data_IF_334927300528
#
_entry.id   IF_334927300528
#
_cell.length_a   1.000
_cell.length_b   1.000
_cell.length_c   1.000
_cell.angle_alpha   90.00
_cell.angle_beta   90.00
_cell.angle_gamma   90.00
#
_symmetry.space_group_name_H-M   'P 1'
#
loop_
_entity.id
_entity.type
_entity.pdbx_description
1 polymer ?
#
# COMPACT_ATOMS: atom_id res chain seq x y z
N UNK A 1 22.53 25.86 -8.49
CA UNK A 1 23.19 24.80 -8.39
C UNK A 1 22.31 23.84 -6.90
N UNK A 2 21.92 22.78 -6.87
CA UNK A 2 21.41 22.33 -5.76
C UNK A 2 22.33 21.92 -5.36
N UNK A 3 22.68 22.32 -3.78
CA UNK A 3 23.54 21.61 -3.20
C UNK A 3 23.44 19.96 -2.77
N UNK A 4 25.26 19.44 -3.25
CA UNK A 4 25.12 18.21 -3.62
C UNK A 4 24.84 17.16 -2.35
N UNK A 5 24.47 17.75 -1.26
CA UNK A 5 24.33 16.87 -0.09
C UNK A 5 22.56 17.45 0.07
N UNK A 6 21.47 16.63 0.42
CA UNK A 6 20.27 16.78 0.78
C UNK A 6 20.34 17.28 2.56
N UNK A 7 19.77 18.42 3.22
CA UNK A 7 19.90 17.85 4.86
C UNK A 7 18.80 16.98 5.06
N UNK A 8 18.95 16.43 6.09
CA UNK A 8 18.34 15.13 6.96
C UNK A 8 17.20 16.03 6.98
N UNK A 9 16.81 17.41 7.35
CA UNK A 9 15.72 17.91 7.34
C UNK A 9 14.68 17.97 6.13
N UNK A 10 15.32 18.01 5.27
CA UNK A 10 14.60 17.72 3.72
C UNK A 10 14.36 15.80 3.58
N UNK A 11 15.00 15.24 3.67
CA UNK A 11 14.62 13.84 3.62
C UNK A 11 13.66 13.50 4.72
N UNK A 12 13.48 13.91 5.87
CA UNK A 12 12.40 13.47 6.96
C UNK A 12 11.42 14.51 6.68
N UNK A 13 11.58 15.63 6.01
CA UNK A 13 10.24 16.40 5.32
C UNK A 13 9.64 15.52 4.09
N UNK A 14 10.19 15.07 2.96
CA UNK A 14 9.98 14.31 2.41
C UNK A 14 9.47 13.06 2.75
N UNK A 15 9.97 12.04 3.41
CA UNK A 15 9.35 10.51 3.84
C UNK A 15 7.90 10.93 4.28
N UNK A 16 7.92 12.08 5.66
CA UNK A 16 6.39 12.25 5.78
C UNK A 16 5.20 12.03 5.32
N UNK A 17 5.59 12.79 4.11
CA UNK A 17 4.54 12.05 2.63
C UNK A 17 4.41 10.59 2.93
N UNK A 18 5.07 10.26 2.47
CA UNK A 18 4.84 8.69 2.57
C UNK A 18 4.28 7.88 3.42
N UNK A 19 4.41 8.51 5.02
CA UNK A 19 3.39 7.73 6.05
C UNK A 19 2.15 7.97 5.09
N UNK A 20 1.38 9.34 4.98
CA UNK A 20 -0.16 9.36 4.02
C UNK A 20 -0.47 8.37 3.35
N UNK A 21 0.30 8.14 2.76
CA UNK A 21 0.39 7.32 1.10
C UNK A 21 0.32 5.93 1.58
N UNK A 22 0.97 5.04 3.00
CA UNK A 22 1.29 4.07 3.78
C UNK A 22 -0.07 3.30 4.63
N UNK A 23 -0.40 4.23 5.38
CA UNK A 23 -1.68 4.69 5.61
C UNK A 23 -2.93 4.41 4.72
N UNK A 24 -2.84 5.30 3.43
CA UNK A 24 -4.06 4.91 2.81
C UNK A 24 -3.91 3.79 2.24
N UNK A 25 -3.04 3.12 1.42
CA UNK A 25 -2.86 1.77 1.09
C UNK A 25 -3.22 0.40 2.15
N UNK A 26 -2.62 0.91 3.02
CA UNK A 26 -3.28 -0.07 4.49
C UNK A 26 -4.97 -0.01 4.63
N UNK A 27 -5.55 1.21 4.85
CA UNK A 27 -6.96 0.88 4.82
C UNK A 27 -7.55 0.40 3.52
N UNK A 28 -7.44 0.86 2.42
CA UNK A 28 -7.57 0.37 1.17
C UNK A 28 -7.79 -1.06 0.89
N UNK A 29 -6.48 -1.95 1.36
CA UNK A 29 -5.96 -2.91 1.03
C UNK A 29 -6.53 -3.76 1.90
N UNK A 30 -6.31 -3.26 3.52
CA UNK A 30 -6.96 -4.07 4.65
C UNK A 30 -8.04 -4.06 5.35
N UNK A 31 -9.04 -2.89 5.12
CA UNK A 31 -10.04 -2.82 5.75
C UNK A 31 -11.06 -2.56 4.92
N UNK A 32 -10.79 -2.35 3.67
CA UNK A 32 -12.31 -1.99 2.78
C UNK A 32 -13.23 -3.10 2.31
N UNK A 33 -12.64 -4.40 2.14
CA UNK A 33 -13.05 -5.58 1.76
C UNK A 33 -14.16 -5.85 2.87
N UNK A 34 -13.06 -6.13 3.76
CA UNK A 34 -14.06 -6.90 5.14
C UNK A 34 -15.31 -5.86 5.46
N UNK A 35 -14.77 -4.60 5.64
CA UNK A 35 -15.75 -3.42 5.80
C UNK A 35 -17.03 -3.45 5.26
N UNK A 36 -16.79 -3.57 4.02
CA UNK A 36 -18.10 -3.73 3.16
C UNK A 36 -18.78 -5.25 3.01
N UNK A 37 -17.85 -6.28 3.40
CA UNK A 37 -18.46 -7.61 2.97
C UNK A 37 -18.94 -8.12 4.18
N UNK A 38 -18.28 -7.61 5.38
CA UNK A 38 -18.60 -8.81 6.77
C UNK A 38 -19.39 -7.92 7.66
N UNK A 39 -19.14 -6.83 7.96
CA UNK A 39 -20.09 -5.41 8.58
C UNK A 39 -21.69 -4.88 7.42
N UNK A 40 -21.09 -4.10 6.50
CA UNK A 40 -22.11 -3.81 5.68
C UNK A 40 -23.55 -5.14 4.86
N UNK A 41 -22.51 -6.05 4.80
CA UNK A 41 -23.54 -7.36 3.77
C UNK A 41 -23.58 -7.18 2.64
N UNK A 42 -22.62 -6.29 1.68
CA UNK A 42 -22.09 -6.84 0.36
C UNK A 42 -21.84 -7.49 0.03
N UNK A 43 -22.19 -8.68 -0.98
CA UNK A 43 -21.47 -10.08 -1.16
C UNK A 43 -19.78 -9.69 -1.87
N UNK A 44 -19.17 -10.76 -1.32
CA UNK A 44 -18.16 -11.21 -1.85
C UNK A 44 -17.74 -10.54 -3.29
N UNK A 45 -18.57 -10.61 -3.93
CA UNK A 45 -17.99 -10.57 -5.57
C UNK A 45 -18.33 -9.32 -5.79
N UNK A 46 -19.30 -9.07 -5.61
CA UNK A 46 -19.52 -7.26 -5.67
C UNK A 46 -18.74 -6.69 -5.26
N UNK A 47 -18.57 -6.89 -3.80
CA UNK A 47 -16.99 -5.93 -3.14
C UNK A 47 -15.91 -6.13 -3.80
N UNK A 48 -15.26 -7.51 -4.55
CA UNK A 48 -14.16 -7.91 -4.90
C UNK A 48 -14.15 -7.00 -6.48
N UNK A 49 -15.30 -7.00 -7.32
CA UNK A 49 -15.50 -6.47 -8.55
C UNK A 49 -15.14 -4.68 -8.19
N UNK A 50 -15.43 -3.67 -7.18
CA UNK A 50 -15.37 -3.04 -6.89
C UNK A 50 -14.49 -2.86 -6.80
N UNK A 51 -13.70 -3.41 -5.76
CA UNK A 51 -12.01 -3.36 -5.24
C UNK A 51 -11.15 -3.05 -6.83
N UNK A 52 -10.94 -4.13 -7.39
CA UNK A 52 -10.61 -4.80 -9.34
C UNK A 52 -11.47 -3.23 -9.75
N UNK A 53 -12.04 -2.57 -10.36
CA UNK A 53 -12.46 -1.51 -11.01
C UNK A 53 -11.89 -0.32 -10.38
N UNK A 54 -11.65 -0.09 -9.52
CA UNK A 54 -10.94 0.91 -8.45
C UNK A 54 -9.16 0.80 -9.06
N UNK A 55 -8.78 -0.51 -8.88
CA UNK A 55 -7.53 -0.84 -8.98
C UNK A 55 -7.30 -0.43 -10.71
N UNK A 56 -7.93 -0.68 -11.63
CA UNK A 56 -8.04 -0.66 -13.10
C UNK A 56 -7.89 1.16 -13.22
N UNK A 57 -8.98 2.45 -12.84
CA UNK A 57 -8.96 3.13 -12.53
C UNK A 57 -7.41 3.60 -12.25
N UNK A 58 -7.37 3.12 -11.33
CA UNK A 58 -5.45 3.58 -10.56
C UNK A 58 -4.41 3.40 -11.88
N UNK A 59 -4.29 2.63 -12.69
CA UNK A 59 -3.64 2.00 -13.25
C UNK A 59 -3.55 3.10 -14.83
N UNK A 60 -4.67 3.69 -14.64
CA UNK A 60 -4.93 4.50 -16.19
C UNK A 60 -4.47 6.03 -15.31
N UNK A 61 -4.96 6.13 -14.03
CA UNK A 61 -5.19 7.64 -13.84
C UNK A 61 -3.12 7.73 -13.52
N UNK A 62 -2.55 7.11 -12.62
CA UNK A 62 -1.48 7.17 -12.12
C UNK A 62 -0.62 7.91 -14.06
N UNK A 63 -0.28 7.69 -14.87
CA UNK A 63 0.18 7.95 -16.17
C UNK A 63 -0.32 9.26 -16.51
N UNK A 64 -1.63 9.82 -16.29
CA UNK A 64 -2.39 10.69 -17.09
C UNK A 64 -1.85 12.07 -15.90
N UNK A 65 -1.84 11.28 -14.31
CA UNK A 65 -1.56 12.41 -13.54
C UNK A 65 -0.07 13.03 -13.23
N UNK A 66 1.37 11.85 -13.72
CA UNK A 66 2.30 12.40 -13.88
C UNK A 66 2.80 13.03 -15.44
N UNK A 67 1.76 12.55 -16.56
CA UNK A 67 1.66 13.65 -17.39
C UNK A 67 1.36 15.26 -17.01
N UNK A 68 0.43 15.13 -16.50
CA UNK A 68 0.13 16.62 -16.08
C UNK A 68 0.55 17.27 -15.09
N UNK A 69 1.12 16.39 -14.16
CA UNK A 69 2.12 17.06 -13.19
C UNK A 69 3.88 17.37 -14.09
N UNK A 70 3.93 16.84 -15.19
CA UNK A 70 4.91 17.41 -15.38
C UNK A 70 5.34 18.76 -16.06
N UNK A 71 3.68 18.95 -16.98
CA UNK A 71 3.71 20.32 -17.56
C UNK A 71 3.03 21.43 -16.77
N UNK A 72 3.20 21.09 -15.57
CA UNK A 72 2.08 21.63 -15.03
C UNK A 72 3.08 23.40 -14.44
N UNK A 73 2.62 24.40 -14.86
CA UNK A 73 3.55 25.64 -14.40
C UNK A 73 2.63 26.87 -13.61
N UNK A 74 3.15 27.08 -12.12
CA UNK A 74 3.03 27.54 -10.95
C UNK A 74 3.84 28.19 -10.46
N UNK A 75 3.37 29.08 -9.81
CA UNK A 75 4.05 29.73 -8.78
C UNK A 75 4.71 28.81 -7.51
N UNK A 76 3.87 27.63 -7.33
CA UNK A 76 4.12 27.01 -6.05
C UNK A 76 5.28 25.43 -7.28
N UNK A 77 5.43 25.55 -8.42
CA UNK A 77 6.34 25.11 -9.15
C UNK A 77 5.37 24.00 -9.54
N UNK A 78 5.60 23.01 -10.35
CA UNK A 78 5.05 21.97 -10.84
C UNK A 78 4.22 20.67 -10.16
N UNK A 79 5.09 20.41 -8.61
CA UNK A 79 4.47 19.18 -7.95
C UNK A 79 3.44 19.60 -7.06
N UNK A 80 4.23 20.46 -6.40
CA UNK A 80 3.44 21.16 -5.14
C UNK A 80 2.08 21.47 -5.12
N UNK A 81 1.39 22.11 -5.93
CA UNK A 81 -0.03 22.21 -6.17
C UNK A 81 -0.79 20.99 -6.37
N UNK A 82 -0.47 19.87 -6.89
CA UNK A 82 -1.20 18.86 -6.50
C UNK A 82 -1.16 18.73 -4.89
N UNK A 83 -0.04 18.23 -4.58
CA UNK A 83 0.35 17.42 -3.29
C UNK A 83 -0.25 18.36 -2.16
N UNK A 84 -0.15 19.82 -2.22
CA UNK A 84 -1.75 20.87 -1.13
C UNK A 84 -2.71 20.09 -1.54
N UNK A 85 -3.40 20.17 -2.98
CA UNK A 85 -4.53 19.66 -2.94
C UNK A 85 -5.01 18.25 -2.64
N UNK A 86 -4.32 17.57 -2.71
CA UNK A 86 -4.80 16.15 -2.57
C UNK A 86 -5.80 16.41 -1.14
N UNK A 87 -5.10 16.14 0.11
CA UNK A 87 -5.64 16.37 1.16
C UNK A 87 -7.15 16.08 1.07
N UNK A 88 -7.67 17.22 0.71
CA UNK A 88 -9.06 18.03 0.43
C UNK A 88 -10.02 16.63 -0.05
N UNK A 89 -9.90 16.25 -1.10
CA UNK A 89 -10.66 14.93 -1.88
C UNK A 89 -10.37 13.90 -1.44
N UNK A 90 -9.37 12.97 -0.54
CA UNK A 90 -8.55 12.25 0.17
C UNK A 90 -9.70 12.09 1.75
N UNK A 91 -9.66 12.98 2.15
CA UNK A 91 -10.65 13.44 3.23
C UNK A 91 -12.16 13.39 2.98
N UNK A 92 -12.42 13.87 2.04
CA UNK A 92 -13.76 13.33 1.59
C UNK A 92 -13.93 11.78 0.88
N UNK A 93 -13.42 11.53 0.23
CA UNK A 93 -12.85 9.89 0.19
C UNK A 93 -13.35 9.17 0.94
N UNK A 94 -11.80 9.02 2.45
CA UNK A 94 -12.33 8.62 3.59
C UNK A 94 -13.59 8.47 4.05
N UNK A 95 -14.37 9.66 3.78
CA UNK A 95 -15.65 9.74 4.63
C UNK A 95 -16.37 8.69 4.01
N UNK A 96 -16.47 9.25 2.83
CA UNK A 96 -17.98 8.34 1.99
C UNK A 96 -17.71 6.79 2.27
N UNK A 97 -16.47 6.59 2.42
CA UNK A 97 -16.30 5.56 1.91
C UNK A 97 -16.24 4.76 3.31
N UNK A 98 -16.51 5.06 4.73
CA UNK A 98 -16.59 5.04 5.68
C UNK A 98 -17.61 5.02 6.47
N UNK A 99 -18.98 5.92 5.58
CA UNK A 99 -20.02 6.61 6.19
C UNK A 99 -20.90 6.33 4.84
N UNK A 100 -21.27 5.14 4.19
CA UNK A 100 -22.08 5.13 3.51
C UNK A 100 -23.45 5.01 3.73
N UNK A 101 -25.03 5.74 2.85
CA UNK A 101 -25.95 6.21 3.67
C UNK A 101 -26.77 4.96 3.73
N UNK A 102 -27.77 5.35 4.77
CA UNK A 102 -28.30 4.02 4.87
C UNK A 102 -29.81 3.58 4.20
N UNK A 103 -29.84 2.55 4.45
CA UNK A 103 -31.12 2.14 3.31
C UNK A 103 -30.30 1.62 2.03
N UNK A 104 -29.40 1.95 1.54
CA UNK A 104 -29.37 1.49 0.10
C UNK A 104 -29.35 -0.02 -0.02
N UNK A 105 -29.90 -0.17 -1.08
CA UNK A 105 -29.66 -1.90 -2.19
C UNK A 105 -28.51 -2.18 -1.95
N UNK A 106 -28.39 -3.88 -2.11
CA UNK A 106 -26.99 -4.14 -2.48
C UNK A 106 -26.53 -3.54 -3.54
N UNK A 107 -27.28 -3.10 -4.68
CA UNK A 107 -26.59 -2.64 -5.71
C UNK A 107 -26.38 -0.98 -5.77
N UNK A 108 -27.17 -0.67 -4.43
CA UNK A 108 -26.60 0.89 -4.05
C UNK A 108 -25.39 1.25 -3.43
N UNK A 109 -25.08 -0.02 -2.07
CA UNK A 109 -24.63 0.01 -1.53
C UNK A 109 -22.69 -0.07 -2.66
N UNK A 110 -22.99 -1.37 -3.94
CA UNK A 110 -22.36 -2.02 -4.78
C UNK A 110 -21.49 -0.23 -5.63
N UNK A 111 -22.53 0.38 -6.26
CA UNK A 111 -21.97 1.66 -6.99
C UNK A 111 -21.30 2.68 -5.95
N UNK A 112 -22.04 2.75 -4.52
CA UNK A 112 -21.44 3.43 -3.16
C UNK A 112 -19.74 3.21 -3.51
N UNK A 113 -19.55 2.18 -3.05
CA UNK A 113 -18.17 1.29 -2.71
C UNK A 113 -17.48 1.99 -4.16
N UNK A 114 -17.68 1.02 -5.61
CA UNK A 114 -16.68 2.06 -6.30
C UNK A 114 -16.72 3.48 -6.41
N UNK A 115 -17.99 4.61 -6.41
CA UNK A 115 -17.68 5.94 -6.52
C UNK A 115 -16.32 6.26 -5.18
N UNK A 116 -16.87 5.46 -3.94
CA UNK A 116 -15.91 5.83 -2.57
C UNK A 116 -14.71 5.81 -3.20
N UNK A 117 -14.37 4.10 -3.68
CA UNK A 117 -12.86 3.80 -3.58
C UNK A 117 -11.85 4.71 -5.23
N UNK A 118 -13.09 4.52 -5.82
CA UNK A 118 -12.45 5.44 -7.21
C UNK A 118 -12.17 6.94 -6.90
N UNK A 119 -12.47 7.59 -5.84
CA UNK A 119 -12.32 9.10 -5.63
C UNK A 119 -11.16 9.15 -4.77
N UNK A 120 -11.03 7.75 -3.90
CA UNK A 120 -9.89 7.55 -2.82
C UNK A 120 -8.43 7.09 -3.94
N UNK A 121 -8.68 6.40 -4.74
CA UNK A 121 -7.76 6.04 -5.97
C UNK A 121 -6.96 7.15 -6.43
N UNK A 122 -8.19 8.68 -7.39
CA UNK A 122 -7.71 9.08 -7.96
C UNK A 122 -7.01 10.37 -7.00
N UNK A 123 -7.55 10.76 -5.84
CA UNK A 123 -7.15 11.49 -4.60
C UNK A 123 -5.71 11.62 -4.23
N UNK A 124 -5.46 9.87 -3.74
CA UNK A 124 -3.78 9.39 -3.48
C UNK A 124 -3.05 9.85 -4.66
N UNK A 125 -3.53 9.74 -5.96
CA UNK A 125 -2.64 9.91 -6.85
C UNK A 125 -2.03 10.92 -6.97
N UNK A 126 -3.20 12.63 -6.97
CA UNK A 126 -2.38 13.67 -6.90
C UNK A 126 -1.51 13.93 -6.10
N UNK A 127 -1.29 13.04 -5.10
CA UNK A 127 -0.15 13.06 -4.03
C UNK A 127 1.39 12.21 -4.95
N UNK A 128 0.48 10.89 -4.36
CA UNK A 128 1.80 9.87 -4.68
C UNK A 128 2.52 9.95 -6.02
N UNK A 129 2.21 10.34 -7.30
CA UNK A 129 2.80 10.15 -8.52
C UNK A 129 3.50 11.72 -8.15
N UNK A 130 2.94 12.91 -8.19
CA UNK A 130 4.08 14.33 -7.88
C UNK A 130 5.01 13.94 -6.98
N UNK A 131 4.91 13.65 -5.67
CA UNK A 131 5.77 13.03 -4.49
C UNK A 131 6.56 12.09 -4.66
N UNK A 132 6.49 10.97 -5.55
CA UNK A 132 7.43 10.41 -6.01
C UNK A 132 8.78 10.88 -7.07
N UNK A 133 7.94 11.50 -8.20
CA UNK A 133 8.56 12.45 -9.08
C UNK A 133 9.42 13.61 -8.49
N UNK A 134 8.89 14.41 -7.34
CA UNK A 134 9.68 15.29 -6.73
C UNK A 134 11.09 14.84 -6.14
N UNK A 135 11.22 13.52 -5.23
CA UNK A 135 11.72 12.46 -4.58
C UNK A 135 12.95 12.27 -5.57
N UNK A 136 12.74 11.73 -6.86
CA UNK A 136 13.78 11.86 -8.20
C UNK A 136 14.68 13.24 -8.56
N UNK A 137 13.96 14.72 -8.07
CA UNK A 137 14.09 15.47 -8.56
C UNK A 137 14.99 16.76 -7.37
N UNK A 138 14.67 15.95 -6.30
CA UNK A 138 15.69 16.76 -5.18
C UNK A 138 17.39 16.65 -5.32
N UNK A 139 17.55 15.85 -6.10
CA UNK A 139 19.07 15.93 -6.01
C UNK A 139 19.46 14.89 -7.40
N UNK A 140 20.44 15.71 -8.36
CA UNK A 140 21.31 14.98 -9.33
C UNK A 140 22.38 13.89 -8.81
N UNK A 141 22.65 13.86 -7.27
CA UNK A 141 23.22 12.59 -7.18
C UNK A 141 22.81 10.87 -6.49
N UNK A 142 23.25 10.45 -7.43
CA UNK A 142 22.87 9.13 -7.44
C UNK A 142 22.82 8.31 -6.29
N UNK A 143 23.51 8.56 -5.16
CA UNK A 143 23.31 7.90 -3.67
C UNK A 143 22.61 8.77 -3.08
N UNK A 144 22.43 10.13 -3.19
CA UNK A 144 21.42 11.04 -2.60
C UNK A 144 20.20 10.37 -2.92
N UNK A 145 19.95 10.52 -4.01
CA UNK A 145 18.30 9.69 -4.49
C UNK A 145 18.14 8.32 -3.84
N UNK A 146 18.80 8.16 -4.07
CA UNK A 146 19.11 6.73 -3.22
C UNK A 146 18.09 6.56 -1.93
N UNK A 147 19.12 7.51 -1.19
CA UNK A 147 18.68 8.09 0.49
C UNK A 147 17.31 8.37 0.49
N UNK A 148 17.38 9.22 -0.25
CA UNK A 148 15.91 10.24 -0.38
C UNK A 148 14.87 8.58 -0.57
N UNK A 149 14.77 7.85 -1.29
CA UNK A 149 14.00 6.66 -1.60
C UNK A 149 13.74 5.49 -0.68
N UNK A 150 14.70 5.72 0.13
CA UNK A 150 15.12 4.98 1.61
C UNK A 150 14.30 5.34 2.52
N UNK A 151 14.50 6.62 2.53
CA UNK A 151 13.29 7.38 3.57
C UNK A 151 12.14 7.51 3.35
N UNK A 152 11.80 7.81 2.07
CA UNK A 152 9.98 7.27 1.85
C UNK A 152 9.52 5.76 2.05
N UNK A 153 10.54 5.06 1.49
CA UNK A 153 10.39 3.41 1.84
C UNK A 153 9.77 3.25 3.40
N UNK A 154 11.15 4.04 4.35
CA UNK A 154 10.69 3.87 5.53
C UNK A 154 9.88 4.53 6.21
N UNK A 155 9.37 5.94 5.74
CA UNK A 155 8.51 6.47 6.36
C UNK A 155 7.02 5.93 5.57
N UNK A 156 6.96 5.40 4.35
CA UNK A 156 5.62 4.30 4.33
C UNK A 156 5.14 3.01 5.12
N UNK A 157 6.17 2.55 5.11
CA UNK A 157 6.06 1.24 6.23
C UNK A 157 5.71 2.12 7.44
N UNK A 158 6.24 2.95 8.34
CA UNK A 158 5.71 3.94 9.53
C UNK A 158 4.12 3.98 9.53
N UNK A 159 3.66 4.55 8.28
CA UNK A 159 2.38 4.78 8.06
C UNK A 159 1.41 3.39 8.34
N UNK A 160 2.31 2.53 7.51
CA UNK A 160 1.32 1.01 7.95
C UNK A 160 1.14 0.76 9.37
N UNK A 161 2.27 0.96 9.99
CA UNK A 161 2.59 0.21 11.18
C UNK A 161 1.73 1.20 12.60
N UNK A 162 1.78 2.62 12.28
CA UNK A 162 0.54 3.83 12.80
C UNK A 162 -0.82 3.33 12.83
N UNK A 163 -1.14 2.88 11.68
CA UNK A 163 -2.60 2.19 11.31
C UNK A 163 -2.51 1.04 12.11
N UNK A 164 -1.77 -0.13 11.38
CA UNK A 164 -1.60 -1.37 12.37
C UNK A 164 -1.70 -1.20 13.58
N UNK A 165 -1.62 -0.86 13.97
CA UNK A 165 -0.90 -0.37 16.02
C UNK A 165 -2.12 -0.10 16.50
N UNK A 166 -2.69 1.45 15.70
CA UNK A 166 -3.94 1.67 16.58
C UNK A 166 -5.22 1.37 15.84
N UNK A 167 -5.54 0.37 15.23
CA UNK A 167 -6.60 -0.13 15.01
C UNK A 167 -7.01 -1.22 15.76
N UNK A 168 -5.52 -2.41 15.73
CA UNK A 168 -5.63 -3.90 16.23
C UNK A 168 -5.56 -3.48 17.84
N UNK A 169 -4.78 -2.70 18.24
CA UNK A 169 -4.20 -2.78 19.76
C UNK A 169 -5.01 -1.57 20.39
N UNK A 170 -5.74 -0.54 19.94
CA UNK A 170 -6.31 0.56 20.53
C UNK A 170 -8.20 0.51 19.88
N UNK A 171 -8.41 0.29 19.13
CA UNK A 171 -10.03 0.33 18.52
C UNK A 171 -10.76 -0.53 18.44
N UNK A 172 -10.27 -2.01 17.72
CA UNK A 172 -11.10 -2.99 17.90
C UNK A 172 -10.87 -3.73 18.96
N UNK A 173 -10.00 -3.66 20.14
CA UNK A 173 -10.27 -4.29 21.43
C UNK A 173 -11.39 -3.74 22.31
N UNK A 174 -10.92 -2.50 22.05
CA UNK A 174 -12.31 -1.48 22.98
C UNK A 174 -13.65 -1.39 22.33
N UNK A 175 -13.86 -1.40 21.18
CA UNK A 175 -15.34 -2.01 20.94
C UNK A 175 -15.68 -3.18 21.17
N UNK A 176 -14.85 -4.48 21.09
CA UNK A 176 -14.98 -5.63 21.90
C UNK A 176 -15.89 -6.20 22.15
N UNK A 177 -16.95 -6.91 22.61
CA UNK A 177 -18.35 -6.82 23.07
C UNK A 177 -18.83 -8.09 23.16
N UNK A 178 -19.95 -8.55 22.94
CA UNK A 178 -20.66 -10.27 22.25
C UNK A 178 -20.44 -10.49 20.93
N UNK A 179 -19.60 -9.03 20.22
CA UNK A 179 -18.88 -9.78 19.13
C UNK A 179 -17.58 -9.05 19.06
N UNK A 180 -16.55 -9.55 17.96
CA UNK A 180 -15.21 -9.11 18.01
C UNK A 180 -15.48 -7.70 17.40
N UNK A 181 -14.33 -6.51 18.02
CA UNK A 181 -14.69 -5.28 17.59
C UNK A 181 -14.81 -5.32 15.96
N UNK A 182 -13.83 -6.16 15.44
CA UNK A 182 -13.98 -5.29 13.69
C UNK A 182 -15.24 -5.67 12.85
N UNK A 183 -15.95 -6.64 13.67
CA UNK A 183 -17.69 -6.67 12.97
C UNK A 183 -18.55 -5.40 13.98
N UNK A 184 -18.25 -4.65 15.02
CA UNK A 184 -19.10 -3.05 15.05
C UNK A 184 -18.93 -2.42 13.53
N UNK A 185 -19.93 -1.91 13.18
CA UNK A 185 -19.58 -0.62 12.63
C UNK A 185 -19.10 0.75 12.95
N UNK A 186 -19.57 0.64 14.44
CA UNK A 186 -19.09 2.12 15.19
C UNK A 186 -17.80 2.16 15.42
N UNK A 187 -16.77 0.69 15.26
CA UNK A 187 -15.16 1.02 15.32
C UNK A 187 -14.59 1.40 14.01
N UNK A 188 -15.20 1.95 13.01
CA UNK A 188 -14.70 2.63 12.04
C UNK A 188 -15.01 3.52 12.30
N UNK A 189 -15.49 4.65 12.40
CA UNK A 189 -15.89 5.89 12.73
C UNK A 189 -14.52 6.13 13.23
N UNK A 190 -13.85 5.96 14.44
CA UNK A 190 -12.65 6.51 14.81
C UNK A 190 -11.68 6.18 14.23
N UNK A 191 -11.65 4.80 13.54
CA UNK A 191 -10.20 4.53 12.27
C UNK A 191 -10.20 5.97 11.33
N UNK A 192 -11.72 5.93 10.67
CA UNK A 192 -11.73 7.25 9.54
C UNK A 192 -11.63 8.66 10.12
N UNK A 193 -11.59 8.90 11.25
CA UNK A 193 -11.25 10.29 11.77
C UNK A 193 -9.89 9.99 11.70
N UNK A 194 -9.21 9.19 12.57
CA UNK A 194 -8.16 9.33 13.01
C UNK A 194 -6.97 8.90 11.14
N UNK A 195 -7.65 8.43 10.07
CA UNK A 195 -7.00 8.11 9.15
C UNK A 195 -7.20 10.03 8.33
N UNK A 196 -8.03 10.08 8.37
CA UNK A 196 -7.99 11.80 7.45
C UNK A 196 -7.61 12.53 8.41
N UNK A 197 -7.03 12.70 9.56
CA UNK A 197 -6.31 13.74 10.64
C UNK A 197 -4.79 12.89 9.92
N UNK A 198 -3.96 11.75 9.69
CA UNK A 198 -2.86 11.35 10.27
C UNK A 198 -2.53 11.81 8.38
N UNK A 199 -2.86 11.61 7.48
CA UNK A 199 -3.14 11.55 5.73
C UNK A 199 -2.98 12.56 5.54
N UNK A 200 -3.78 13.70 5.63
CA UNK A 200 -3.88 14.88 5.70
C UNK A 200 -2.84 15.99 5.94
N UNK A 201 -2.46 15.50 7.71
CA UNK A 201 -1.01 15.94 8.20
C UNK A 201 -0.28 15.61 7.31
N UNK A 202 0.28 14.48 7.34
CA UNK A 202 1.45 13.75 6.38
C UNK A 202 1.82 14.49 5.42
N UNK A 203 0.77 14.66 4.40
CA UNK A 203 0.32 14.80 3.28
C UNK A 203 1.03 16.67 2.94
N UNK A 204 0.41 17.28 4.01
CA UNK A 204 0.37 19.05 3.97
C UNK A 204 2.06 19.13 4.71
N UNK A 205 2.51 18.48 5.49
CA UNK A 205 3.52 18.65 6.71
C UNK A 205 4.91 18.14 4.92
N UNK A 206 4.66 17.40 4.59
CA UNK A 206 5.64 16.93 3.33
C UNK A 206 5.90 18.03 2.42
N UNK A 207 4.36 18.62 1.91
CA UNK A 207 4.23 19.82 0.78
C UNK A 207 4.99 20.95 1.53
N UNK A 208 4.45 21.16 2.64
CA UNK A 208 4.99 22.63 3.08
C UNK A 208 6.50 22.21 3.14
N UNK A 209 7.25 21.83 4.03
CA UNK A 209 8.92 21.76 4.49
C UNK A 209 9.73 21.23 2.62
N UNK A 210 9.08 21.09 1.96
CA UNK A 210 9.93 20.51 0.93
C UNK A 210 9.61 21.99 0.01
N UNK A 211 8.91 22.64 0.27
CA UNK A 211 8.40 24.15 -0.67
C UNK A 211 9.60 24.74 -0.92
N UNK A 212 10.94 24.99 0.03
CA UNK A 212 11.81 25.46 0.03
C UNK A 212 12.32 25.00 -1.00
N UNK A 213 12.57 23.54 -1.43
CA UNK A 213 13.50 23.13 -2.73
C UNK A 213 12.60 23.56 -4.53
N UNK A 214 11.35 24.51 -4.36
CA UNK A 214 10.50 24.76 -5.71
C UNK A 214 11.60 25.45 -6.29
N UNK A 215 12.54 26.33 -6.23
CA UNK A 215 13.44 27.09 -7.05
C UNK A 215 14.81 26.26 -7.47
N UNK A 216 15.27 25.12 -6.91
CA UNK A 216 15.98 24.03 -7.44
C UNK A 216 15.62 22.76 -8.02
N UNK A 217 14.33 22.99 -8.37
CA UNK A 217 13.57 22.01 -8.97
C UNK A 217 13.67 22.15 -10.40
N UNK A 218 13.62 21.40 -11.37
CA UNK A 218 13.71 21.39 -12.81
C UNK A 218 12.16 21.86 -13.29
N UNK A 219 12.43 22.96 -14.55
CA UNK A 219 11.01 23.73 -14.97
C UNK A 219 10.90 22.95 -15.94
N UNK A 220 9.35 22.88 -16.39
CA UNK A 220 9.17 22.36 -17.41
C UNK A 220 9.77 22.94 -18.70
N UNK A 221 10.56 22.08 -19.81
CA UNK A 221 10.93 22.63 -21.29
C UNK A 221 9.87 23.20 -21.97
N UNK A 222 9.68 24.15 -22.70
CA UNK A 222 8.37 24.37 -23.57
C UNK A 222 8.15 23.83 -24.88
N UNK A 223 9.59 22.59 -25.35
CA UNK A 223 9.62 21.73 -25.97
C UNK A 223 9.40 20.41 -25.55
N UNK A 224 8.94 20.12 -24.82
CA UNK A 224 8.52 18.67 -23.89
C UNK A 224 7.15 18.50 -25.07
N UNK A 225 7.28 17.36 -25.98
CA UNK A 225 6.38 16.73 -26.64
C UNK A 225 5.23 16.44 -25.63
N UNK A 226 3.91 16.39 -26.44
CA UNK A 226 2.61 16.24 -26.04
C UNK A 226 2.43 14.64 -25.95
N UNK A 227 2.66 13.98 -24.84
CA UNK A 227 2.83 12.46 -24.53
C UNK A 227 1.09 12.48 -25.10
N UNK A 228 1.11 11.54 -26.42
CA UNK A 228 -0.57 11.57 -26.80
C UNK A 228 -0.43 10.24 -26.09
N UNK A 229 -1.69 10.03 -25.91
CA UNK A 229 -2.62 8.52 -24.89
C UNK A 229 -2.06 7.69 -25.86
N UNK A 230 -2.48 7.98 -27.40
CA UNK A 230 -2.20 6.88 -28.26
C UNK A 230 -0.48 6.38 -28.04
N UNK A 231 0.37 6.77 -28.27
CA UNK A 231 1.87 6.61 -28.09
C UNK A 231 1.67 5.84 -26.64
N UNK A 232 1.71 6.08 -25.44
CA UNK A 232 0.72 4.91 -24.30
C UNK A 232 0.39 3.67 -24.51
N UNK A 233 -0.64 3.97 -25.18
CA UNK A 233 -1.22 2.39 -25.83
C UNK A 233 -0.32 1.61 -26.65
N UNK A 234 0.59 2.22 -27.68
CA UNK A 234 1.68 2.13 -28.25
C UNK A 234 2.30 1.06 -27.95
N UNK A 235 3.13 1.90 -27.01
CA UNK A 235 3.92 1.42 -26.07
C UNK A 235 4.11 0.31 -25.87
N UNK A 236 2.54 0.42 -24.68
CA UNK A 236 2.29 -1.08 -23.35
C UNK A 236 2.21 -1.66 -24.79
N UNK A 237 1.50 -1.78 -26.19
CA UNK A 237 1.55 -2.73 -27.27
C UNK A 237 2.55 -3.46 -27.10
N UNK A 238 3.53 -2.63 -27.69
CA UNK A 238 4.94 -2.62 -28.21
C UNK A 238 5.41 -3.93 -27.07
N UNK A 239 5.64 -3.44 -25.94
CA UNK A 239 6.43 -4.25 -24.25
C UNK A 239 5.13 -5.66 -24.54
N UNK A 240 4.18 -5.86 -24.55
CA UNK A 240 3.39 -6.84 -24.40
C UNK A 240 4.14 -7.67 -25.83
N UNK A 241 3.87 -7.47 -26.65
CA UNK A 241 4.39 -8.47 -28.20
C UNK A 241 5.34 -8.90 -28.13
N UNK A 242 6.70 -7.79 -27.11
CA UNK A 242 8.18 -8.38 -26.78
C UNK A 242 7.95 -10.23 -25.80
N UNK A 243 8.08 -10.89 -26.51
CA UNK A 243 7.78 -12.23 -25.35
C UNK A 243 8.57 -12.99 -24.16
N UNK A 244 9.86 -11.97 -24.11
CA UNK A 244 10.41 -12.65 -22.65
C UNK A 244 9.57 -11.35 -21.72
N UNK A 245 9.43 -9.92 -22.14
CA UNK A 245 8.23 -9.11 -21.33
C UNK A 245 6.95 -9.63 -21.20
N UNK A 246 6.40 -10.34 -21.71
CA UNK A 246 4.77 -10.85 -21.68
C UNK A 246 5.36 -12.07 -20.71
N UNK A 247 6.28 -13.26 -21.03
CA UNK A 247 6.61 -14.07 -20.11
C UNK A 247 7.04 -13.35 -18.56
N UNK A 248 7.38 -12.30 -17.96
CA UNK A 248 7.68 -11.65 -16.56
C UNK A 248 5.98 -10.81 -16.44
N UNK A 249 5.47 -10.69 -17.12
CA UNK A 249 4.18 -9.98 -16.52
C UNK A 249 3.33 -10.82 -16.37
N UNK A 250 3.06 -12.15 -16.57
CA UNK A 250 2.17 -13.48 -16.49
C UNK A 250 2.73 -13.91 -15.41
N UNK A 251 4.35 -13.96 -15.08
CA UNK A 251 4.59 -14.10 -13.78
C UNK A 251 4.51 -13.09 -12.69
N UNK A 252 4.46 -11.94 -12.91
CA UNK A 252 4.06 -10.86 -11.95
C UNK A 252 2.76 -10.74 -11.99
N UNK A 253 1.63 -11.16 -12.28
CA UNK A 253 0.63 -10.92 -12.56
C UNK A 253 -0.18 -12.32 -11.67
N UNK A 254 0.32 -13.61 -11.62
CA UNK A 254 0.68 -14.17 -10.54
C UNK A 254 0.58 -14.45 -9.31
N UNK A 255 2.12 -13.67 -9.25
CA UNK A 255 2.59 -12.94 -7.59
C UNK A 255 1.43 -11.91 -7.24
N UNK A 256 1.02 -11.12 -7.88
CA UNK A 256 0.42 -9.77 -7.74
C UNK A 256 -1.23 -10.24 -6.98
N UNK A 257 -1.53 -11.91 -7.81
CA UNK A 257 -3.00 -12.21 -7.37
C UNK A 257 -2.45 -13.00 -6.16
N UNK A 258 -1.19 -14.03 -6.02
CA UNK A 258 -0.61 -14.36 -4.74
C UNK A 258 -1.09 -13.56 -3.24
N UNK A 259 -0.33 -12.11 -3.59
CA UNK A 259 -0.01 -11.24 -2.74
C UNK A 259 -1.23 -10.47 -1.92
N UNK A 260 -1.88 -10.11 -3.49
CA UNK A 260 -3.37 -9.34 -3.15
C UNK A 260 -4.19 -10.20 -2.15
N UNK A 261 -4.74 -11.46 -2.93
CA UNK A 261 -5.27 -12.26 -1.85
C UNK A 261 -4.77 -12.72 -0.16
N UNK A 262 -3.37 -12.91 -0.04
CA UNK A 262 -3.14 -13.22 1.31
C UNK A 262 -3.52 -11.87 1.98
N UNK A 263 -3.03 -10.62 1.31
CA UNK A 263 -3.47 -9.35 2.27
C UNK A 263 -5.16 -9.14 2.36
N UNK A 264 -5.68 -9.13 1.73
CA UNK A 264 -7.40 -9.23 1.29
C UNK A 264 -8.08 -10.33 2.81
N UNK A 265 -7.45 -11.54 2.37
CA UNK A 265 -8.06 -12.87 3.48
C UNK A 265 -7.53 -12.67 4.78
N UNK A 266 -6.47 -12.08 4.66
CA UNK A 266 -5.46 -12.25 5.85
C UNK A 266 -6.59 -11.53 7.30
N UNK A 267 -7.23 -10.90 7.39
CA UNK A 267 -8.20 -10.70 8.46
C UNK A 267 -9.63 -11.59 8.20
N UNK A 268 -10.09 -12.25 7.40
CA UNK A 268 -11.03 -13.57 7.70
C UNK A 268 -10.35 -14.62 7.76
N UNK A 269 -8.82 -15.01 7.43
CA UNK A 269 -8.32 -16.10 8.10
C UNK A 269 -7.98 -15.80 9.70
N UNK A 270 -7.40 -14.55 10.44
CA UNK A 270 -7.01 -13.95 11.79
C UNK A 270 -8.88 -14.29 12.37
N UNK A 271 -9.72 -14.23 12.13
CA UNK A 271 -11.13 -13.81 12.37
C UNK A 271 -11.76 -15.08 12.92
N UNK A 272 -11.91 -15.74 11.19
CA UNK A 272 -12.34 -17.07 11.83
C UNK A 272 -12.27 -18.32 11.43
N UNK A 273 -11.02 -18.48 10.94
CA UNK A 273 -10.70 -19.92 10.66
C UNK A 273 -9.34 -20.13 11.93
N UNK A 274 -8.88 -19.22 12.26
CA UNK A 274 -7.36 -19.39 13.69
C UNK A 274 -8.51 -18.69 14.62
N UNK A 275 -10.01 -17.88 14.97
CA UNK A 275 -10.54 -17.56 16.05
C UNK A 275 -9.91 -16.38 17.28
N UNK A 276 -8.63 -16.06 16.13
CA UNK A 276 -8.11 -14.96 17.08
C UNK A 276 -8.85 -13.75 17.40
N UNK A 277 -8.28 -13.57 18.87
CA UNK A 277 -8.47 -12.06 19.31
C UNK A 277 -7.85 -11.09 18.33
N UNK A 278 -8.71 -9.81 18.54
CA UNK A 278 -8.14 -8.51 17.76
C UNK A 278 -6.51 -8.22 18.53
N UNK A 279 -6.02 -8.53 19.15
CA UNK A 279 -4.76 -8.20 19.96
C UNK A 279 -3.50 -9.54 19.67
N UNK A 280 -4.40 -10.53 19.24
CA UNK A 280 -3.53 -11.43 18.46
C UNK A 280 -3.28 -11.29 17.45
N UNK A 281 -4.52 -10.66 16.29
CA UNK A 281 -4.32 -10.61 15.09
C UNK A 281 -3.03 -9.24 14.63
N UNK A 282 -3.13 -8.21 15.83
CA UNK A 282 -2.51 -7.18 16.09
C UNK A 282 -0.74 -7.63 15.89
N UNK A 283 -0.51 -8.97 16.98
CA UNK A 283 0.71 -9.21 16.89
C UNK A 283 1.40 -9.73 15.92
N UNK A 284 0.59 -10.33 14.63
CA UNK A 284 0.84 -11.14 13.37
C UNK A 284 1.76 -10.18 12.73
N UNK A 285 1.83 -8.41 12.57
CA UNK A 285 2.57 -7.82 12.41
C UNK A 285 4.20 -8.39 12.33
N UNK A 286 4.53 -8.73 13.79
CA UNK A 286 6.19 -8.31 14.06
C UNK A 286 6.74 -10.17 13.01
N UNK A 287 5.38 -10.69 12.19
CA UNK A 287 6.36 -11.59 11.22
C UNK A 287 7.07 -10.78 10.09
N UNK A 288 6.31 -9.81 9.63
CA UNK A 288 6.71 -8.71 8.62
C UNK A 288 8.26 -8.41 9.11
N UNK A 289 8.12 -7.53 10.52
CA UNK A 289 8.94 -7.59 10.97
C UNK A 289 10.32 -7.85 11.21
N UNK A 290 10.12 -9.24 11.62
CA UNK A 290 11.13 -10.13 11.41
C UNK A 290 12.18 -10.45 10.34
N UNK A 291 10.44 -10.79 9.46
CA UNK A 291 11.25 -11.44 8.00
C UNK A 291 11.94 -10.35 6.98
N UNK A 292 11.69 -9.01 7.11
CA UNK A 292 11.60 -8.05 6.15
C UNK A 292 13.43 -7.92 6.61
N UNK A 293 13.62 -7.54 7.55
CA UNK A 293 14.69 -7.42 8.33
C UNK A 293 16.12 -8.71 7.83
N UNK A 294 15.43 -9.87 8.33
CA UNK A 294 16.19 -10.88 8.08
C UNK A 294 16.76 -11.19 6.11
N UNK A 295 15.31 -10.79 5.26
CA UNK A 295 15.51 -10.94 4.12
C UNK A 295 16.49 -9.94 3.68
N UNK A 296 16.32 -8.99 3.77
CA UNK A 296 16.81 -7.48 3.74
C UNK A 296 18.91 -8.08 4.15
N UNK A 297 19.31 -8.79 4.91
CA UNK A 297 20.46 -8.79 5.57
C UNK A 297 20.83 -9.98 4.72
N UNK A 298 19.77 -11.40 4.47
CA UNK A 298 20.23 -12.22 3.22
C UNK A 298 20.22 -12.29 2.19
N UNK A 299 19.79 -11.32 1.31
CA UNK A 299 19.44 -11.00 0.28
C UNK A 299 21.21 -10.88 -0.43
N UNK A 300 21.64 -10.06 0.03
CA UNK A 300 22.89 -9.37 -0.37
C UNK A 300 23.65 -11.08 -0.56
N UNK A 301 24.10 -11.83 0.73
CA UNK A 301 24.50 -13.16 0.51
C UNK A 301 24.02 -14.32 -0.34
N UNK A 302 22.97 -14.53 -0.46
CA UNK A 302 22.42 -15.09 -1.93
C UNK A 302 23.09 -15.24 -2.79
N UNK A 303 22.92 -13.49 -3.67
CA UNK A 303 23.06 -13.17 -5.11
C UNK A 303 24.77 -13.14 -5.35
N UNK A 304 25.28 -13.38 -4.01
CA UNK A 304 27.22 -13.87 -4.23
C UNK A 304 27.12 -15.20 -4.43
N UNK A 305 26.14 -16.21 -4.39
CA UNK A 305 26.38 -17.37 -4.65
C UNK A 305 25.03 -18.16 -5.55
N UNK A 306 24.45 -17.42 -5.61
CA UNK A 306 23.47 -17.86 -6.86
C UNK A 306 22.84 -16.88 -8.07
N UNK A 307 22.66 -17.11 -8.78
CA UNK A 307 22.12 -16.04 -10.25
C UNK A 307 20.78 -15.77 -9.43
N UNK A 308 20.73 -14.35 -10.16
CA UNK A 308 19.24 -13.89 -9.85
C UNK A 308 17.92 -14.41 -9.88
N UNK A 309 17.68 -15.35 -11.55
CA UNK A 309 16.60 -16.21 -11.33
C UNK A 309 16.49 -17.47 -10.62
N UNK A 310 17.27 -18.10 -10.01
CA UNK A 310 17.82 -18.94 -9.14
C UNK A 310 16.48 -18.93 -7.46
N UNK A 311 17.73 -17.43 -7.59
CA UNK A 311 16.91 -16.96 -6.08
C UNK A 311 15.29 -16.63 -6.07
N UNK A 312 15.15 -15.89 -7.27
CA UNK A 312 13.60 -15.10 -7.68
C UNK A 312 12.88 -16.78 -7.39
N UNK A 313 13.12 -18.08 -8.02
CA UNK A 313 12.02 -19.13 -7.91
C UNK A 313 11.98 -19.70 -6.97
N UNK A 314 13.47 -19.57 -5.95
CA UNK A 314 13.03 -20.45 -4.87
C UNK A 314 12.69 -18.97 -3.63
N UNK A 315 12.49 -17.97 -3.89
CA UNK A 315 12.07 -17.39 -2.67
C UNK A 315 10.34 -17.27 -3.17
N UNK A 316 10.00 -17.17 -4.26
CA UNK A 316 8.50 -17.33 -4.57
C UNK A 316 7.65 -18.94 -4.05
N UNK A 317 8.49 -19.81 -4.40
CA UNK A 317 8.49 -21.40 -3.52
C UNK A 317 8.62 -21.20 -2.10
N UNK A 318 9.38 -20.40 -1.60
CA UNK A 318 9.77 -20.42 -0.06
C UNK A 318 8.63 -19.67 0.20
N UNK A 319 8.01 -18.38 -0.66
CA UNK A 319 6.82 -17.36 0.18
C UNK A 319 5.32 -18.50 0.18
N UNK A 320 5.40 -18.74 -0.67
CA UNK A 320 4.05 -19.93 -1.11
C UNK A 320 3.95 -20.91 0.08
N UNK A 321 4.95 -21.64 0.38
CA UNK A 321 5.49 -22.90 1.08
C UNK A 321 5.28 -21.91 2.40
N UNK A 322 5.59 -21.51 3.20
CA UNK A 322 5.57 -20.83 4.46
C UNK A 322 4.09 -20.24 4.54
N UNK A 323 3.41 -19.42 3.45
CA UNK A 323 2.06 -18.41 4.00
C UNK A 323 1.15 -19.56 4.07
N UNK A 324 1.07 -21.00 3.06
CA UNK A 324 0.21 -21.76 3.53
C UNK A 324 0.50 -22.89 4.45
N UNK A 325 1.94 -22.71 5.04
CA UNK A 325 1.97 -23.45 5.90
C UNK A 325 1.20 -23.90 6.86
N UNK A 326 0.58 -22.77 8.13
CA UNK A 326 0.22 -22.97 9.23
C UNK A 326 -1.40 -23.26 8.59
N UNK A 327 -2.01 -23.01 7.79
CA UNK A 327 -3.41 -23.62 7.34
C UNK A 327 -2.78 -25.10 7.09
N UNK A 328 -2.21 -25.32 6.33
CA UNK A 328 -1.93 -26.66 5.90
C UNK A 328 -1.82 -27.64 7.32
N UNK A 329 -1.09 -27.42 8.26
CA UNK A 329 -0.50 -27.73 9.50
C UNK A 329 -2.14 -27.93 10.49
N UNK A 330 -3.10 -26.67 10.27
CA UNK A 330 -4.51 -26.94 10.94
C UNK A 330 -5.06 -28.05 10.03
N UNK A 331 -4.99 -27.99 8.99
CA UNK A 331 -6.16 -29.16 8.20
C UNK A 331 -5.50 -30.38 8.84
N UNK A 332 -3.94 -30.58 9.14
CA UNK A 332 -3.84 -31.56 8.95
C UNK A 332 -4.23 -31.95 10.29
N UNK A 333 -4.51 -31.26 11.28
CA UNK A 333 -4.22 -31.71 12.73
C UNK A 333 -3.58 -31.58 13.53
N UNK A 334 -2.02 -30.54 13.42
CA UNK A 334 -0.84 -30.52 13.78
C UNK A 334 -0.66 -29.39 14.15
N UNK A 335 -1.68 -28.79 14.17
CA UNK A 335 -1.92 -27.05 14.72
C UNK A 335 -2.41 -27.10 16.09
N UNK A 336 -1.78 -26.26 16.59
CA UNK A 336 -1.90 -25.73 18.52
C UNK A 336 -3.62 -25.68 17.99
N UNK A 337 -4.57 -25.76 19.08
CA UNK A 337 -5.90 -25.02 19.62
C UNK A 337 -6.24 -23.29 19.33
N UNK A 338 -7.27 -23.64 18.51
CA UNK A 338 -7.48 -22.38 17.87
C UNK A 338 -7.74 -20.99 18.77
N UNK A 339 -7.54 -20.18 18.60
CA UNK A 339 -7.46 -18.57 19.63
C UNK A 339 -6.31 -19.00 20.28
N UNK A 340 -5.61 -19.84 20.48
CA UNK A 340 -4.46 -19.96 21.78
C UNK A 340 -2.76 -19.09 20.63
N UNK A 341 -2.20 -18.70 22.05
CA UNK A 341 -1.14 -17.78 22.02
C UNK A 341 0.11 -19.09 21.44
N UNK A 342 0.11 -20.31 21.36
CA UNK A 342 1.11 -21.27 20.70
C UNK A 342 0.55 -21.20 19.30
N UNK A 343 -0.22 -20.92 18.87
CA UNK A 343 -1.25 -20.96 17.48
C UNK A 343 -0.21 -19.64 16.57
N UNK A 344 -0.89 -18.57 17.72
CA UNK A 344 0.13 -16.66 17.29
C UNK A 344 1.67 -17.12 17.17
N UNK A 345 2.09 -17.46 18.03
CA UNK A 345 3.64 -17.91 17.61
C UNK A 345 4.21 -19.00 16.28
N UNK A 346 3.45 -19.99 16.32
CA UNK A 346 3.61 -20.87 15.10
C UNK A 346 3.32 -19.73 13.88
N UNK A 347 2.21 -19.25 13.50
CA UNK A 347 1.79 -18.20 12.49
C UNK A 347 2.98 -17.30 12.42
N UNK A 348 3.70 -16.77 13.46
CA UNK A 348 4.65 -15.70 13.73
C UNK A 348 5.77 -16.18 12.95
N UNK A 349 5.81 -17.81 13.59
CA UNK A 349 7.50 -18.07 12.97
C UNK A 349 7.49 -18.29 11.43
N UNK A 350 6.70 -19.27 11.26
CA UNK A 350 6.47 -19.46 9.84
C UNK A 350 5.93 -18.48 8.77
N UNK A 351 5.67 -17.58 9.36
CA UNK A 351 4.70 -16.14 8.76
C UNK A 351 6.44 -15.39 8.49
N UNK A 352 7.26 -15.09 9.46
CA UNK A 352 8.36 -14.61 9.04
C UNK A 352 9.41 -15.14 8.27
N UNK A 353 9.43 -16.48 7.68
CA UNK A 353 10.30 -17.02 7.08
C UNK A 353 9.33 -16.68 5.68
N UNK A 354 8.25 -16.63 5.44
CA UNK A 354 7.39 -16.41 4.27
C UNK A 354 7.93 -14.29 3.61
N UNK A 355 7.40 -14.27 5.14
CA UNK A 355 8.33 -12.67 4.35
C UNK A 355 9.36 -12.03 4.39
N UNK A 356 10.51 -12.62 4.72
CA UNK A 356 11.54 -12.72 4.04
C UNK A 356 11.83 -13.45 2.84
N UNK A 357 11.11 -14.41 2.60
CA UNK A 357 11.42 -14.66 1.22
C UNK A 357 10.89 -13.56 0.12
N UNK A 358 9.74 -13.01 0.58
CA UNK A 358 9.37 -11.57 0.34
C UNK A 358 10.02 -10.36 -0.11
N UNK A 359 10.67 -10.27 1.39
CA UNK A 359 11.53 -9.22 1.12
C UNK A 359 13.00 -9.07 0.07
N UNK A 360 13.64 -10.39 -0.36
CA UNK A 360 14.94 -11.05 -0.87
C UNK A 360 14.18 -10.97 -2.34
N UNK A 361 12.67 -11.78 -2.43
CA UNK A 361 12.21 -11.17 -3.89
C UNK A 361 11.96 -9.88 -4.25
N UNK A 362 11.39 -8.91 -3.68
CA UNK A 362 11.19 -7.60 -3.62
C UNK A 362 12.95 -6.86 -3.83
N UNK A 363 13.74 -7.32 -3.12
CA UNK A 363 14.93 -6.37 -3.58
C UNK A 363 16.05 -7.20 -4.71
N UNK A 364 15.66 -8.52 -5.32
CA UNK A 364 15.93 -8.94 -6.68
C UNK A 364 15.32 -9.12 -8.03
#
# INVERSE_FOLDING_TARGET
MSPDKLTIKTKLAFGVGATGEGATNWIFAGLTFFFYNQVLGLSGSLTGLAVLIAIIFDAVSDPIMGSISDRFISKLGRRHPFMFAAPFPTVIAIYLMFFPPDGLSEYGLFGWLIFSTILLRLSITLFAVPHLALGAELSDDYFERSRVMSYNNLFGYMGVIIMHIFVWFLIFPYFAGEKIGQLYQESYTPIAIFSMALISLCILSSAYFTKDRIPYLKQPSPNESHIKITDLFKDIYGAITNRNYARLLVGMFFLSMLIGTHETLGIYMGTFFWELSPIQIGWLIINNIIGYAFGFILTAKLHQRFDKPIVIVATVLGLTIFWSASANLALLGFAPERGSWELVMMIICLGSVASACGSILHIS
#
